data_IF_371992818031
#
_entry.id   IF_371992818031
#
_cell.length_a   1.000
_cell.length_b   1.000
_cell.length_c   1.000
_cell.angle_alpha   90.00
_cell.angle_beta   90.00
_cell.angle_gamma   90.00
#
_symmetry.space_group_name_H-M   'P 1'
#
loop_
_entity.id
_entity.type
_entity.pdbx_description
1 polymer ?
#
# COMPACT_ATOMS: atom_id res chain seq x y z
N UNK A 1 25.10 4.71 25.17
CA UNK A 1 23.78 5.22 25.02
C UNK A 1 23.71 5.53 23.60
N UNK A 2 22.56 5.28 23.33
CA UNK A 2 21.63 4.97 22.05
C UNK A 2 22.20 6.27 21.22
N UNK A 3 22.85 6.43 20.55
CA UNK A 3 22.88 7.44 19.27
C UNK A 3 22.00 7.87 18.92
N UNK A 4 21.29 9.58 19.02
CA UNK A 4 20.14 9.81 18.31
C UNK A 4 20.79 10.69 16.64
N UNK A 5 20.13 10.30 15.67
CA UNK A 5 21.00 10.86 14.35
C UNK A 5 19.58 11.77 13.68
N UNK A 6 19.67 12.84 13.24
CA UNK A 6 18.73 13.44 12.48
C UNK A 6 18.58 12.70 11.11
N UNK A 7 17.32 12.48 10.67
CA UNK A 7 16.53 11.69 9.11
C UNK A 7 15.86 12.77 8.86
N UNK A 8 16.44 12.98 7.81
CA UNK A 8 15.06 13.57 6.74
C UNK A 8 13.85 12.66 5.95
N UNK A 9 12.63 13.03 6.18
CA UNK A 9 11.83 12.47 5.53
C UNK A 9 11.62 12.54 3.80
N UNK A 10 11.09 11.69 3.57
CA UNK A 10 11.59 11.15 1.87
C UNK A 10 10.09 10.44 1.57
N UNK A 11 9.30 10.97 0.38
CA UNK A 11 7.97 10.07 -0.63
C UNK A 11 8.36 8.93 -1.09
N UNK A 12 7.59 8.59 -1.43
CA UNK A 12 7.38 7.28 -2.44
C UNK A 12 7.46 8.56 -4.04
N UNK A 13 8.32 7.72 -5.11
CA UNK A 13 9.24 8.41 -6.01
C UNK A 13 7.85 8.88 -6.53
N UNK A 14 6.61 8.68 -6.89
CA UNK A 14 5.46 8.72 -7.34
C UNK A 14 4.76 9.76 -6.48
N UNK A 15 4.98 10.61 -5.46
CA UNK A 15 4.54 11.15 -4.43
C UNK A 15 5.00 12.45 -5.66
N UNK A 16 3.77 13.00 -6.28
CA UNK A 16 4.05 14.73 -6.96
C UNK A 16 3.52 15.30 -5.50
N UNK A 17 4.57 16.19 -4.83
CA UNK A 17 3.59 17.08 -3.53
C UNK A 17 3.55 18.39 -4.00
N UNK A 18 2.39 18.19 -5.61
CA UNK A 18 1.80 19.36 -5.90
C UNK A 18 0.02 19.82 -5.78
N UNK A 19 -0.80 18.85 -4.89
CA UNK A 19 -1.60 19.58 -5.07
C UNK A 19 -2.08 19.81 -3.15
N UNK A 20 -2.77 20.70 -3.26
CA UNK A 20 -2.85 21.39 -1.91
C UNK A 20 -3.66 21.15 -0.72
N UNK A 21 -4.19 19.71 -0.79
CA UNK A 21 -4.76 19.11 -0.62
C UNK A 21 -4.02 17.35 0.92
N UNK A 22 -2.48 17.61 0.08
CA UNK A 22 -1.49 16.49 1.13
C UNK A 22 -1.19 17.37 2.59
N UNK A 23 -2.17 16.86 3.69
CA UNK A 23 -1.87 16.78 4.43
C UNK A 23 -0.65 16.01 5.25
N UNK A 24 -0.08 17.00 6.02
CA UNK A 24 1.35 16.12 6.78
C UNK A 24 0.55 15.17 7.46
N UNK A 25 2.08 13.72 6.99
CA UNK A 25 1.57 12.62 8.07
C UNK A 25 1.30 12.51 9.44
N UNK A 26 0.67 12.03 9.91
CA UNK A 26 0.18 12.52 10.78
C UNK A 26 0.81 10.48 12.12
N UNK A 27 0.82 10.55 13.01
CA UNK A 27 1.05 9.50 14.13
C UNK A 27 0.10 8.37 13.64
N UNK A 28 -0.91 8.33 13.02
CA UNK A 28 -1.85 7.33 12.09
C UNK A 28 -1.34 7.13 10.85
N UNK A 29 -1.07 7.84 10.34
CA UNK A 29 -0.37 7.67 8.99
C UNK A 29 0.89 8.09 8.53
N UNK A 30 2.11 7.36 9.51
CA UNK A 30 3.98 7.80 9.55
C UNK A 30 4.26 7.20 8.08
N UNK A 31 3.14 7.30 7.19
CA UNK A 31 4.17 6.82 5.64
C UNK A 31 3.27 7.49 4.76
N UNK A 32 4.39 7.56 3.61
CA UNK A 32 3.59 7.90 2.15
C UNK A 32 3.03 6.64 1.55
N UNK A 33 1.96 7.06 0.97
CA UNK A 33 1.17 6.33 0.30
C UNK A 33 0.57 6.93 -0.80
N UNK A 34 0.71 6.15 -2.26
CA UNK A 34 0.10 7.02 -3.53
C UNK A 34 -0.42 5.86 -4.38
N UNK A 35 -1.50 6.02 -4.96
CA UNK A 35 -2.61 5.07 -5.30
C UNK A 35 -1.70 5.04 -7.11
N UNK A 36 -1.08 3.93 -7.16
CA UNK A 36 -0.90 3.40 -8.76
C UNK A 36 -2.00 2.91 -9.91
N UNK A 37 -2.83 2.45 -8.59
CA UNK A 37 -3.99 1.69 -9.69
C UNK A 37 -4.86 0.97 -8.78
N UNK A 38 -6.02 0.00 -9.77
CA UNK A 38 -6.89 -0.70 -9.34
C UNK A 38 -7.32 -2.36 -9.92
N UNK A 39 -7.73 -2.82 -9.26
CA UNK A 39 -8.42 -4.01 -10.03
C UNK A 39 -9.58 -3.88 -9.48
N UNK A 40 -10.79 -4.55 -10.78
CA UNK A 40 -12.25 -5.16 -9.57
C UNK A 40 -12.11 -5.93 -9.12
N UNK A 41 -12.86 -6.19 -8.13
CA UNK A 41 -13.04 -7.95 -7.68
C UNK A 41 -14.29 -8.06 -8.00
N UNK A 42 -14.34 -9.75 -8.06
CA UNK A 42 -15.76 -10.20 -8.24
C UNK A 42 -16.99 -10.07 -6.91
N UNK A 43 -17.58 -9.52 -7.28
CA UNK A 43 -18.99 -9.81 -6.37
C UNK A 43 -19.77 -10.84 -6.29
N UNK A 44 -20.42 -11.03 -5.20
CA UNK A 44 -20.73 -11.99 -4.76
C UNK A 44 -21.91 -12.35 -5.48
N UNK A 45 -22.75 -13.24 -5.96
CA UNK A 45 -24.29 -13.36 -6.54
C UNK A 45 -25.24 -12.72 -5.48
N UNK A 46 -25.72 -11.40 -6.63
CA UNK A 46 -27.02 -11.15 -5.82
C UNK A 46 -26.09 -9.55 -4.91
N UNK A 47 -24.81 -9.28 -4.92
CA UNK A 47 -24.19 -8.13 -4.63
C UNK A 47 -23.94 -7.15 -5.30
N UNK A 48 -25.14 -5.83 -5.08
CA UNK A 48 -24.89 -4.87 -5.54
C UNK A 48 -23.49 -3.94 -5.55
N UNK A 49 -23.20 -4.02 -4.35
CA UNK A 49 -21.91 -3.36 -4.02
C UNK A 49 -20.67 -3.38 -5.02
N UNK A 50 -19.68 -2.68 -5.00
CA UNK A 50 -18.45 -2.60 -5.43
C UNK A 50 -17.03 -3.14 -4.94
N UNK A 51 -16.77 -3.72 -5.22
CA UNK A 51 -15.33 -4.51 -4.43
C UNK A 51 -13.87 -4.25 -5.70
N UNK A 52 -13.33 -2.98 -5.21
CA UNK A 52 -11.83 -3.07 -5.98
C UNK A 52 -10.59 -3.41 -5.04
N UNK A 53 -9.62 -3.34 -5.62
CA UNK A 53 -8.45 -3.66 -4.75
C UNK A 53 -7.55 -2.88 -5.28
N UNK A 54 -7.19 -2.03 -5.01
CA UNK A 54 -6.33 -0.58 -5.02
C UNK A 54 -4.95 -0.61 -4.60
N UNK A 55 -3.67 -0.39 -5.28
CA UNK A 55 -2.21 -1.00 -5.23
C UNK A 55 -1.43 0.60 -5.26
N UNK A 56 -0.63 0.59 -4.04
CA UNK A 56 0.22 1.32 -3.45
C UNK A 56 1.30 1.47 -3.05
N UNK A 57 2.70 2.02 -3.79
CA UNK A 57 3.92 1.61 -3.19
C UNK A 57 3.73 3.00 -1.71
N UNK A 58 4.39 1.98 -0.67
CA UNK A 58 4.68 2.80 0.44
C UNK A 58 6.01 3.00 0.57
N UNK A 59 6.26 4.10 1.63
CA UNK A 59 7.53 4.39 2.30
C UNK A 59 7.32 5.15 3.34
N UNK A 60 7.94 4.86 4.41
CA UNK A 60 8.41 5.32 5.81
C UNK A 60 8.48 6.61 5.91
N UNK A 61 7.53 7.47 6.53
CA UNK A 61 7.55 8.81 6.48
C UNK A 61 8.06 9.04 7.63
N UNK A 62 9.83 9.48 7.76
CA UNK A 62 10.26 9.73 9.49
C UNK A 62 11.36 11.22 9.10
N UNK A 63 10.71 11.73 9.99
CA UNK A 63 11.51 13.30 9.83
C UNK A 63 12.09 13.35 11.33
N UNK A 64 13.09 13.86 11.91
CA UNK A 64 13.46 14.25 12.71
C UNK A 64 14.51 13.57 14.32
N UNK A 65 14.96 13.50 14.73
CA UNK A 65 15.80 12.79 15.64
C UNK A 65 15.41 11.39 15.96
N UNK A 66 15.78 10.15 15.75
CA UNK A 66 16.01 8.93 15.90
C UNK A 66 16.70 8.16 15.88
N UNK A 67 16.99 6.86 16.75
CA UNK A 67 17.90 6.13 16.97
C UNK A 67 17.97 4.76 15.77
N UNK A 68 19.41 4.62 14.98
CA UNK A 68 19.49 3.93 14.03
C UNK A 68 18.39 2.54 13.86
N UNK A 69 18.30 2.07 15.02
CA UNK A 69 17.41 0.89 15.18
C UNK A 69 15.30 1.16 15.14
N UNK A 70 15.47 2.69 15.44
CA UNK A 70 13.93 2.89 15.37
C UNK A 70 13.62 3.38 13.74
N UNK A 71 14.82 4.04 13.21
CA UNK A 71 14.40 4.09 11.84
C UNK A 71 14.60 3.34 10.64
N UNK A 72 15.46 2.06 11.06
CA UNK A 72 15.52 0.94 10.18
C UNK A 72 13.78 0.11 10.57
N UNK A 73 13.25 0.18 12.03
CA UNK A 73 12.43 -0.68 12.10
C UNK A 73 10.93 0.32 11.49
N UNK A 74 10.83 1.39 11.52
CA UNK A 74 9.67 2.03 10.64
C UNK A 74 10.16 2.03 9.32
N UNK A 75 11.55 1.63 8.59
CA UNK A 75 11.42 1.32 6.91
C UNK A 75 10.95 -0.14 6.98
N UNK A 76 10.90 -1.05 7.51
CA UNK A 76 10.72 -2.54 7.66
C UNK A 76 9.02 -2.51 7.55
N UNK A 77 8.52 -1.70 8.48
CA UNK A 77 7.09 -1.67 8.65
C UNK A 77 5.84 -1.04 7.38
N UNK A 78 6.71 -0.11 7.48
CA UNK A 78 6.03 0.77 6.51
C UNK A 78 6.73 0.86 4.94
N UNK A 79 7.73 0.66 4.25
CA UNK A 79 8.14 0.52 3.24
C UNK A 79 8.34 -0.75 2.06
N UNK A 80 7.28 -0.79 1.07
CA UNK A 80 7.40 -1.69 0.09
C UNK A 80 5.73 -1.51 -0.53
N UNK A 81 4.40 -2.19 -0.90
CA UNK A 81 3.28 -2.22 -1.15
C UNK A 81 2.37 -2.67 -0.73
N UNK A 82 1.35 -1.74 -0.36
CA UNK A 82 -0.05 -1.77 0.25
C UNK A 82 -1.11 -2.49 -0.78
N UNK A 83 -1.95 -3.00 -0.38
CA UNK A 83 -2.88 -3.82 -1.23
C UNK A 83 -3.88 -3.08 -0.08
N UNK A 84 -4.82 -2.51 -0.71
CA UNK A 84 -6.27 -1.97 -0.44
C UNK A 84 -7.51 -2.25 -0.64
N UNK A 85 -7.69 -3.43 -0.07
CA UNK A 85 -9.32 -4.06 -0.28
C UNK A 85 -10.62 -2.98 -0.03
N UNK A 86 -11.38 -2.47 -0.57
CA UNK A 86 -12.35 -1.43 -0.42
C UNK A 86 -13.88 -1.94 -1.08
N UNK A 87 -14.92 -2.11 -0.31
CA UNK A 87 -16.26 -2.93 -0.59
C UNK A 87 -17.15 -1.76 -0.06
N UNK A 88 -17.94 -1.29 -0.97
CA UNK A 88 -18.95 -0.25 -0.94
C UNK A 88 -20.40 -0.89 -1.12
N UNK A 89 -21.25 -1.40 -0.17
CA UNK A 89 -22.91 -1.43 -0.38
C UNK A 89 -23.66 -0.50 -0.86
N UNK A 90 -24.74 -1.02 -1.24
CA UNK A 90 -25.69 0.34 -1.54
C UNK A 90 -26.52 0.98 -0.10
N UNK A 91 -26.36 -0.39 0.73
CA UNK A 91 -26.90 0.27 2.17
C UNK A 91 -26.16 1.56 3.08
N UNK A 92 -24.57 1.30 2.62
CA UNK A 92 -24.22 2.66 2.80
C UNK A 92 -23.28 1.72 3.60
N UNK A 93 -23.33 0.27 4.24
CA UNK A 93 -22.33 -0.44 4.82
C UNK A 93 -20.78 -0.34 3.88
N UNK A 94 -19.74 -0.64 4.27
CA UNK A 94 -18.22 -1.06 3.73
C UNK A 94 -17.18 -1.33 4.41
N UNK A 95 -16.42 -1.87 4.05
CA UNK A 95 -15.54 -2.33 4.67
C UNK A 95 -13.80 -2.21 3.88
N UNK A 96 -12.96 -1.78 4.57
CA UNK A 96 -11.59 -1.43 4.31
C UNK A 96 -10.61 -2.74 4.78
N UNK A 97 -9.70 -3.11 4.17
CA UNK A 97 -8.51 -4.07 4.91
C UNK A 97 -7.40 -3.60 3.87
N UNK A 98 -6.22 -3.40 4.60
CA UNK A 98 -5.29 -2.76 4.34
C UNK A 98 -4.05 -4.05 4.38
N UNK A 99 -2.92 -4.57 3.11
CA UNK A 99 -2.23 -5.82 3.10
C UNK A 99 -1.29 -5.45 2.96
N UNK A 100 -0.01 -5.57 3.37
CA UNK A 100 1.30 -4.93 3.13
C UNK A 100 2.36 -6.14 2.99
N UNK A 101 3.08 -5.80 1.89
CA UNK A 101 4.05 -6.70 1.08
C UNK A 101 5.67 -5.23 1.34
N UNK A 102 6.46 -6.41 1.41
CA UNK A 102 7.77 -5.70 1.10
C UNK A 102 7.87 -5.58 -0.58
N UNK A 103 8.96 -5.19 -1.16
CA UNK A 103 9.16 -5.32 -2.48
C UNK A 103 9.48 -6.30 -3.33
N UNK A 104 9.93 -7.30 -2.61
CA UNK A 104 10.40 -8.66 -3.12
C UNK A 104 8.56 -9.30 -3.35
N UNK A 105 8.25 -9.44 -2.06
CA UNK A 105 6.78 -10.49 -1.89
C UNK A 105 5.96 -9.62 -2.84
N UNK A 106 5.51 -8.59 -3.11
CA UNK A 106 4.71 -7.83 -4.34
C UNK A 106 4.93 -8.08 -5.36
N UNK A 107 6.57 -8.42 -5.88
CA UNK A 107 6.75 -9.34 -7.34
C UNK A 107 6.43 -10.63 -7.47
N UNK A 108 7.19 -11.13 -6.59
CA UNK A 108 6.42 -12.49 -6.67
C UNK A 108 4.85 -12.65 -6.74
N UNK A 109 4.27 -11.66 -5.63
CA UNK A 109 2.56 -12.07 -5.93
C UNK A 109 2.39 -11.67 -7.37
N UNK A 110 2.65 -10.74 -7.54
CA UNK A 110 2.79 -10.00 -8.82
C UNK A 110 2.93 -11.30 -10.16
N UNK A 111 3.70 -12.01 -10.08
CA UNK A 111 4.09 -13.16 -10.93
C UNK A 111 3.20 -14.72 -10.82
N UNK A 112 2.94 -14.23 -9.42
CA UNK A 112 1.56 -15.80 -9.22
C UNK A 112 0.27 -15.20 -10.12
N UNK A 113 0.06 -14.21 -9.75
CA UNK A 113 -1.12 -13.26 -10.44
C UNK A 113 -1.05 -13.65 -11.75
N UNK A 114 -0.25 -13.04 -12.41
CA UNK A 114 -0.21 -13.49 -13.58
C UNK A 114 -0.08 -14.77 -14.30
N UNK A 115 0.78 -15.56 -13.75
CA UNK A 115 0.58 -17.16 -13.98
C UNK A 115 -0.61 -17.97 -13.60
N UNK A 116 -1.64 -17.45 -12.56
CA UNK A 116 -2.86 -18.18 -12.25
C UNK A 116 -3.66 -17.47 -13.11
N UNK A 117 -3.95 -16.43 -13.44
CA UNK A 117 -4.67 -15.84 -15.47
C UNK A 117 -4.69 -16.70 -16.33
N UNK A 118 -3.21 -16.81 -16.15
CA UNK A 118 -2.78 -17.68 -17.60
C UNK A 118 -3.42 -19.00 -17.48
N UNK A 119 -3.43 -19.64 -16.47
CA UNK A 119 -3.68 -20.93 -16.54
C UNK A 119 -4.92 -20.97 -16.13
N UNK A 120 -5.96 -19.94 -15.67
CA UNK A 120 -7.15 -20.18 -16.18
C UNK A 120 -7.48 -19.80 -17.21
N UNK A 121 -7.08 -19.01 -17.70
CA UNK A 121 -7.38 -18.92 -19.69
C UNK A 121 -6.79 -19.95 -20.45
N UNK A 122 -6.18 -21.65 -20.09
CA UNK A 122 -5.61 -22.29 -20.52
C UNK A 122 -4.49 -21.69 -21.35
N UNK A 123 -3.95 -20.72 -21.15
CA UNK A 123 -2.62 -20.81 -21.66
C UNK A 123 -1.53 -21.28 -20.61
N UNK A 124 -0.61 -21.80 -21.72
CA UNK A 124 0.58 -23.00 -20.72
C UNK A 124 1.97 -22.52 -20.67
N UNK A 125 2.10 -21.49 -20.95
CA UNK A 125 3.38 -20.38 -21.11
C UNK A 125 3.96 -19.73 -19.52
#
# INVERSE_FOLDING_TARGET
MTELRDYHASHVTWCTNRDAEFTSHTEEEPYCSHLIGKARLLSEEGDDGKAQMWVMPTRAYTSGKHTATEHASREVSYGGVELLVDIWRPDGAGSEQAIRLNSSEARTLAALLIRAADIEQGLTR
#
